data_IF_366854841362
#
_entry.id   IF_366854841362
#
_cell.length_a   1.000
_cell.length_b   1.000
_cell.length_c   1.000
_cell.angle_alpha   90.00
_cell.angle_beta   90.00
_cell.angle_gamma   90.00
#
_symmetry.space_group_name_H-M   'P 1'
#
loop_
_entity.id
_entity.type
_entity.pdbx_description
1 polymer ?
#
# COMPACT_ATOMS: atom_id res chain seq x y z
N UNK A 1 -12.10 -9.81 -0.17
CA UNK A 1 -11.03 -11.10 -0.21
C UNK A 1 -10.72 -11.31 1.08
N UNK A 2 -10.41 -10.81 2.07
CA UNK A 2 -9.76 -11.76 3.44
C UNK A 2 -10.69 -12.52 4.26
N UNK A 3 -11.92 -12.08 3.84
CA UNK A 3 -12.97 -12.94 4.72
C UNK A 3 -13.94 -13.76 3.92
N UNK A 4 -13.15 -14.37 2.40
CA UNK A 4 -13.68 -15.36 1.34
C UNK A 4 -12.88 -16.44 1.57
N UNK A 5 -13.95 -17.42 1.57
CA UNK A 5 -13.39 -18.91 1.51
C UNK A 5 -13.68 -19.46 -0.15
N UNK A 6 -12.84 -20.63 0.25
CA UNK A 6 -12.89 -21.26 -1.25
C UNK A 6 -13.94 -22.05 -1.37
N UNK A 7 -14.83 -21.84 -2.61
CA UNK A 7 -14.55 -21.61 -4.08
C UNK A 7 -13.36 -20.32 -4.28
N UNK A 8 -14.68 -19.23 -3.71
CA UNK A 8 -15.08 -17.66 -4.47
C UNK A 8 -13.11 -16.94 -4.18
N UNK A 9 -12.66 -17.15 -2.95
CA UNK A 9 -11.54 -16.76 -2.20
C UNK A 9 -10.25 -16.86 -3.51
N UNK A 10 -9.92 -18.43 -4.29
CA UNK A 10 -9.34 -18.34 -5.03
C UNK A 10 -9.80 -17.88 -6.44
N UNK A 11 -11.16 -17.81 -7.23
CA UNK A 11 -11.28 -16.97 -8.21
C UNK A 11 -10.87 -15.10 -7.82
N UNK A 12 -11.14 -15.21 -7.02
CA UNK A 12 -10.34 -13.27 -6.74
C UNK A 12 -8.77 -13.37 -6.57
N UNK A 13 -8.27 -14.32 -6.19
CA UNK A 13 -7.07 -14.55 -6.05
C UNK A 13 -6.11 -14.03 -7.26
N UNK A 14 -6.74 -15.11 -8.48
CA UNK A 14 -6.37 -15.76 -10.01
C UNK A 14 -6.60 -14.40 -10.58
N UNK A 15 -6.80 -13.30 -10.65
CA UNK A 15 -7.10 -12.02 -10.97
C UNK A 15 -5.84 -11.28 -10.96
N UNK A 16 -5.21 -11.20 -9.67
CA UNK A 16 -3.84 -10.62 -9.88
C UNK A 16 -2.56 -11.46 -9.68
N UNK A 17 -2.67 -12.46 -9.18
CA UNK A 17 -1.71 -13.62 -9.36
C UNK A 17 -0.47 -13.47 -10.14
N UNK A 18 -0.85 -13.43 -11.13
CA UNK A 18 0.17 -13.24 -12.62
C UNK A 18 0.78 -12.42 -12.32
N UNK A 19 0.29 -11.24 -12.11
CA UNK A 19 0.63 -9.69 -11.93
C UNK A 19 1.80 -9.52 -11.49
N UNK A 20 1.96 -10.30 -9.98
CA UNK A 20 3.43 -10.31 -9.11
C UNK A 20 4.32 -11.80 -9.77
N UNK A 21 4.39 -11.94 -11.00
CA UNK A 21 5.25 -13.23 -11.51
C UNK A 21 6.20 -12.60 -12.59
N UNK A 22 7.23 -12.73 -12.77
CA UNK A 22 8.07 -12.93 -13.54
C UNK A 22 8.83 -11.55 -13.88
N UNK A 23 8.30 -11.08 -15.10
CA UNK A 23 8.88 -9.67 -15.34
C UNK A 23 8.59 -8.49 -14.67
N UNK A 24 6.71 -8.22 -14.08
CA UNK A 24 6.66 -7.16 -13.24
C UNK A 24 7.25 -7.53 -12.11
N UNK A 25 7.66 -8.27 -11.73
CA UNK A 25 8.25 -8.75 -10.50
C UNK A 25 9.73 -8.10 -10.43
N UNK A 26 10.67 -8.47 -11.43
CA UNK A 26 11.60 -7.21 -12.00
C UNK A 26 12.19 -6.29 -11.62
N UNK A 27 10.57 -5.68 -12.54
CA UNK A 27 10.51 -4.00 -12.59
C UNK A 27 10.21 -3.19 -11.40
N UNK A 28 9.44 -4.34 -10.64
CA UNK A 28 9.43 -3.91 -8.99
C UNK A 28 10.22 -4.02 -8.11
N UNK A 29 11.52 -4.91 -8.26
CA UNK A 29 12.49 -5.26 -7.53
C UNK A 29 13.26 -3.75 -7.88
N UNK A 30 13.64 -3.66 -8.94
CA UNK A 30 14.53 -2.15 -9.50
C UNK A 30 13.56 -1.02 -8.98
N UNK A 31 12.63 -0.82 -8.79
CA UNK A 31 11.59 0.10 -8.29
C UNK A 31 12.12 0.37 -6.63
N UNK A 32 11.98 -0.80 -6.17
CA UNK A 32 12.40 -1.26 -4.67
C UNK A 32 14.23 -0.35 -4.73
N UNK A 33 14.89 -1.16 -4.96
CA UNK A 33 16.22 -0.90 -5.37
C UNK A 33 16.10 0.78 -5.52
N UNK A 34 15.91 1.44 -6.19
CA UNK A 34 15.85 3.11 -6.62
C UNK A 34 14.89 3.60 -5.60
N UNK A 35 14.35 3.22 -4.66
CA UNK A 35 13.70 3.89 -3.59
C UNK A 35 14.20 3.90 -2.43
N UNK A 36 15.03 2.32 -2.13
CA UNK A 36 16.05 2.47 -1.24
C UNK A 36 17.34 3.12 -0.86
N UNK A 37 17.79 3.29 -2.33
CA UNK A 37 19.08 4.60 -2.22
C UNK A 37 18.57 6.05 -2.20
N UNK A 38 17.22 6.23 -2.73
CA UNK A 38 16.58 7.38 -2.26
C UNK A 38 16.47 7.77 -1.12
N UNK A 39 15.93 6.94 -0.11
CA UNK A 39 15.93 7.10 1.24
C UNK A 39 16.97 7.15 1.87
N UNK A 40 18.16 6.40 1.58
CA UNK A 40 19.51 6.35 2.31
C UNK A 40 20.12 7.63 1.77
N UNK A 41 20.05 7.92 0.68
CA UNK A 41 20.73 9.23 0.28
C UNK A 41 19.98 10.70 1.28
N UNK A 42 18.76 10.09 1.15
CA UNK A 42 17.92 11.69 2.17
C UNK A 42 18.09 11.36 3.79
N UNK A 43 18.73 10.20 4.30
CA UNK A 43 18.98 10.23 5.66
C UNK A 43 20.24 10.78 5.74
N UNK A 44 21.47 11.10 4.80
CA UNK A 44 22.60 11.22 4.54
C UNK A 44 22.33 13.04 4.70
N UNK A 45 21.15 13.30 3.89
CA UNK A 45 21.30 14.67 3.57
C UNK A 45 20.68 15.50 4.87
N UNK A 46 19.92 14.84 6.24
CA UNK A 46 19.67 15.01 7.48
C UNK A 46 20.71 15.56 8.11
N UNK A 47 21.89 15.73 8.29
CA UNK A 47 22.73 16.35 8.72
C UNK A 47 23.14 15.03 9.97
N UNK A 48 22.91 14.43 10.18
CA UNK A 48 23.35 12.79 10.82
C UNK A 48 22.67 12.03 12.31
N UNK A 49 20.83 12.97 12.26
CA UNK A 49 20.01 12.74 12.79
C UNK A 49 18.63 12.86 11.77
N UNK A 50 18.04 11.60 12.27
CA UNK A 50 16.64 11.88 11.29
C UNK A 50 15.33 10.82 12.41
N UNK A 51 14.56 11.32 12.29
CA UNK A 51 13.25 10.46 12.73
C UNK A 51 12.79 9.33 12.12
N UNK A 52 13.70 8.19 11.94
CA UNK A 52 13.76 6.97 11.14
C UNK A 52 12.35 6.86 10.64
N UNK A 53 10.82 6.64 11.78
CA UNK A 53 9.95 6.36 11.70
C UNK A 53 9.39 7.47 10.35
N UNK A 54 9.32 8.41 10.86
CA UNK A 54 8.58 9.55 10.16
C UNK A 54 9.26 9.68 8.73
N UNK A 55 10.59 9.84 8.26
CA UNK A 55 11.30 10.38 7.26
C UNK A 55 11.50 9.01 6.55
N UNK A 56 11.74 8.46 6.95
CA UNK A 56 11.58 6.94 5.88
C UNK A 56 10.55 5.31 5.95
N UNK A 57 10.75 4.94 7.61
CA UNK A 57 10.11 3.67 7.58
C UNK A 57 8.28 3.87 7.02
N UNK A 58 7.56 4.81 7.16
CA UNK A 58 6.07 5.14 6.42
C UNK A 58 6.48 5.59 5.40
N UNK A 59 7.19 5.89 4.89
CA UNK A 59 7.46 6.58 3.10
C UNK A 59 7.76 5.14 2.25
N UNK A 60 8.96 4.33 2.15
CA UNK A 60 9.23 3.82 1.89
C UNK A 60 8.55 2.48 1.13
N UNK A 61 7.88 1.84 2.54
CA UNK A 61 6.70 0.44 1.79
C UNK A 61 5.64 1.49 0.99
N UNK A 62 5.09 2.81 1.67
CA UNK A 62 4.17 3.45 0.75
C UNK A 62 4.45 3.60 -0.48
N UNK A 63 5.24 4.29 -1.20
CA UNK A 63 5.85 4.39 -2.58
C UNK A 63 5.75 3.22 -3.10
N UNK A 64 6.27 2.14 -2.56
CA UNK A 64 6.40 0.65 -3.34
C UNK A 64 4.89 0.47 -3.79
N UNK A 65 4.25 0.33 -2.43
CA UNK A 65 2.73 -0.05 -3.21
C UNK A 65 2.24 0.88 -4.05
N UNK A 66 2.18 2.10 -3.40
CA UNK A 66 1.53 3.19 -4.66
C UNK A 66 2.22 2.89 -6.11
N UNK A 67 2.80 2.64 -6.44
CA UNK A 67 4.12 2.70 -7.53
C UNK A 67 2.94 1.01 -8.63
N UNK A 68 3.11 0.16 -7.65
CA UNK A 68 2.20 -0.81 -8.10
C UNK A 68 0.91 -0.50 -8.65
N UNK A 69 0.23 0.10 -8.12
CA UNK A 69 -1.12 0.79 -8.53
C UNK A 69 -1.10 1.89 -9.45
N UNK A 70 0.11 2.44 -10.10
CA UNK A 70 0.58 3.56 -10.67
C UNK A 70 -0.25 4.69 -9.89
N UNK A 71 -0.40 5.37 -8.52
CA UNK A 71 -1.05 6.39 -7.96
C UNK A 71 0.26 7.23 -8.28
N UNK A 72 -0.08 8.54 -8.32
CA UNK A 72 0.94 9.57 -8.50
C UNK A 72 1.10 9.84 -7.45
N UNK A 73 2.21 10.77 -7.32
CA UNK A 73 3.30 11.07 -6.28
C UNK A 73 2.45 11.89 -5.07
N UNK A 74 1.80 12.73 -5.69
CA UNK A 74 0.88 14.10 -5.23
C UNK A 74 0.01 13.55 -4.41
N UNK A 75 -0.63 12.26 -4.70
CA UNK A 75 -1.74 11.78 -4.01
C UNK A 75 -1.12 10.67 -2.81
N UNK A 76 -0.16 10.66 -2.46
CA UNK A 76 1.14 9.71 -1.94
C UNK A 76 0.30 9.84 -0.07
N UNK A 77 0.59 11.56 0.42
CA UNK A 77 0.24 11.69 1.60
C UNK A 77 -0.98 11.60 1.81
N UNK A 78 -2.46 11.88 0.69
CA UNK A 78 -3.51 11.24 1.27
C UNK A 78 -3.51 9.77 1.20
N UNK A 79 -2.81 8.84 0.69
CA UNK A 79 -2.85 7.61 0.51
C UNK A 79 -2.50 7.16 2.21
N UNK A 80 -1.25 7.66 2.66
CA UNK A 80 -0.67 7.92 4.27
C UNK A 80 -1.88 8.29 5.10
N UNK A 81 -2.30 8.93 4.73
CA UNK A 81 -3.17 9.19 5.74
C UNK A 81 -4.68 8.60 5.84
N UNK A 82 -5.44 8.24 4.58
CA UNK A 82 -6.41 7.39 4.68
C UNK A 82 -6.07 6.01 5.65
N UNK A 83 -4.42 5.41 5.28
CA UNK A 83 -4.54 4.22 5.52
C UNK A 83 -3.93 4.10 7.01
N UNK A 84 -3.47 5.03 7.62
CA UNK A 84 -3.22 5.69 9.13
C UNK A 84 -4.88 5.62 9.64
N UNK A 85 -5.20 6.24 9.54
CA UNK A 85 -6.64 6.31 9.84
C UNK A 85 -7.38 5.33 9.98
N UNK A 86 -7.50 4.34 8.85
CA UNK A 86 -7.75 2.91 8.87
C UNK A 86 -7.19 1.88 10.28
N UNK A 87 -6.24 2.06 10.70
CA UNK A 87 -5.64 0.96 11.17
C UNK A 87 -5.21 1.79 12.47
N UNK A 88 -4.95 2.63 12.24
CA UNK A 88 -4.71 3.09 13.79
C UNK A 88 -6.31 4.30 14.15
N UNK A 89 -7.24 3.28 14.18
CA UNK A 89 -8.71 3.95 14.55
C UNK A 89 -8.98 3.97 16.24
N UNK A 90 -7.96 3.31 16.87
CA UNK A 90 -7.58 3.27 18.05
C UNK A 90 -6.48 4.22 18.80
N UNK A 91 -5.65 4.33 18.22
CA UNK A 91 -4.42 5.48 18.81
C UNK A 91 -4.72 7.01 18.05
N UNK A 92 -4.67 7.55 19.81
CA UNK A 92 -4.85 8.95 19.49
C UNK A 92 -4.04 9.86 18.38
N UNK A 93 -3.11 9.68 18.51
CA UNK A 93 -1.96 10.03 17.20
C UNK A 93 -2.51 10.35 15.94
N UNK A 94 -2.81 9.27 15.22
CA UNK A 94 -3.52 9.07 14.23
C UNK A 94 -5.00 8.97 13.79
N UNK A 95 -5.97 8.33 14.50
CA UNK A 95 -7.17 8.48 14.19
C UNK A 95 -7.57 9.84 13.75
N UNK A 96 -8.87 9.89 12.82
CA UNK A 96 -9.66 11.02 12.61
C UNK A 96 -10.17 11.27 13.88
N UNK A 97 -10.91 10.28 14.33
CA UNK A 97 -11.87 10.38 15.98
C UNK A 97 -11.83 8.98 16.69
N UNK A 98 -12.29 8.72 17.36
CA UNK A 98 -12.72 7.73 18.08
C UNK A 98 -14.52 7.32 17.69
N UNK A 99 -15.25 8.49 16.74
CA UNK A 99 -16.38 7.86 16.54
C UNK A 99 -16.57 7.36 15.37
N UNK A 100 -17.26 6.01 15.11
CA UNK A 100 -17.51 5.15 14.27
C UNK A 100 -18.34 5.65 13.05
N UNK A 101 -18.95 6.74 12.87
CA UNK A 101 -19.09 7.41 11.95
C UNK A 101 -18.00 8.09 11.31
N UNK A 102 -16.88 8.69 11.88
CA UNK A 102 -15.67 9.33 11.24
C UNK A 102 -14.82 7.77 10.99
N UNK A 103 -14.56 6.59 11.57
CA UNK A 103 -13.99 5.75 10.52
C UNK A 103 -14.93 5.24 9.01
N UNK A 104 -16.23 5.33 9.27
CA UNK A 104 -16.90 4.86 8.29
C UNK A 104 -16.67 6.67 7.16
N UNK A 105 -16.32 7.23 7.52
CA UNK A 105 -15.80 8.49 6.62
C UNK A 105 -14.50 7.91 6.10
N UNK A 106 -13.69 7.75 6.78
CA UNK A 106 -12.37 6.91 6.43
C UNK A 106 -12.47 5.87 5.28
N UNK A 107 -13.65 5.04 5.41
CA UNK A 107 -14.21 4.24 4.35
C UNK A 107 -14.38 4.66 3.19
N UNK A 108 -15.38 5.41 3.40
CA UNK A 108 -16.09 6.35 1.86
C UNK A 108 -14.64 6.86 1.32
N UNK A 109 -13.75 7.89 2.00
CA UNK A 109 -12.62 8.33 1.36
C UNK A 109 -11.76 7.61 0.27
N UNK A 110 -12.17 6.33 1.15
CA UNK A 110 -11.00 5.53 0.10
C UNK A 110 -11.86 4.86 -0.76
N UNK A 111 -13.31 4.67 -0.71
CA UNK A 111 -14.03 4.31 -1.56
C UNK A 111 -14.19 5.01 -2.63
N UNK A 112 -14.46 6.43 -2.89
CA UNK A 112 -14.13 7.32 -3.85
C UNK A 112 -12.93 7.43 -4.33
N UNK A 113 -11.65 7.59 -3.68
CA UNK A 113 -10.88 7.80 -4.73
C UNK A 113 -10.22 6.38 -5.28
N UNK A 114 -10.78 4.94 -4.82
CA UNK A 114 -10.51 4.15 -5.97
C UNK A 114 -11.63 3.91 -6.69
N UNK A 115 -12.71 4.42 -6.43
CA UNK A 115 -13.65 4.48 -7.45
C UNK A 115 -13.33 5.72 -8.98
N UNK A 116 -12.67 6.69 -8.57
CA UNK A 116 -12.27 7.90 -9.62
C UNK A 116 -11.20 6.81 -10.50
N UNK A 117 -10.29 6.22 -9.56
CA UNK A 117 -8.98 5.24 -9.66
C UNK A 117 -9.67 4.64 -11.19
N UNK A 118 -10.51 3.29 -10.44
CA UNK A 118 -11.55 2.78 -11.34
C UNK A 118 -11.26 3.02 -12.52
N UNK A 119 -12.60 4.49 -12.86
CA UNK A 119 -12.76 5.19 -14.03
C UNK A 119 -11.88 5.59 -14.88
N UNK A 120 -10.93 6.21 -14.17
CA UNK A 120 -10.02 6.38 -15.47
C UNK A 120 -8.94 5.03 -16.08
N UNK A 121 -8.65 4.08 -15.27
CA UNK A 121 -8.00 3.40 -15.67
C UNK A 121 -9.22 2.26 -16.52
N UNK A 122 -10.33 1.95 -16.67
CA UNK A 122 -11.24 2.21 -17.76
C UNK A 122 -11.24 2.26 -19.12
N UNK A 123 -11.18 3.61 -18.66
CA UNK A 123 -10.90 4.78 -19.92
C UNK A 123 -9.82 4.82 -20.57
N UNK A 124 -8.25 4.33 -19.58
CA UNK A 124 -7.18 4.52 -20.32
C UNK A 124 -6.32 3.46 -19.37
N UNK A 125 -6.13 2.13 -19.61
CA UNK A 125 -5.38 1.26 -19.31
C UNK A 125 -3.79 1.13 -19.19
N UNK A 126 -3.58 1.18 -18.32
CA UNK A 126 -1.81 1.07 -17.58
C UNK A 126 -1.38 0.08 -17.41
N UNK A 127 -0.13 -0.19 -17.32
CA UNK A 127 0.71 -1.28 -16.90
C UNK A 127 1.09 -1.50 -15.72
N UNK A 128 -0.21 -1.14 -14.93
CA UNK A 128 -0.05 -1.33 -13.08
C UNK A 128 -1.15 -2.43 -12.88
N UNK A 129 -1.30 -2.40 -11.41
CA UNK A 129 -2.34 -3.91 -10.80
C UNK A 129 -3.58 -2.61 -10.61
N UNK A 130 -3.57 -1.46 -10.65
CA UNK A 130 -5.31 -0.90 -10.80
C UNK A 130 -6.07 -0.92 -12.16
N UNK A 131 -4.93 -0.90 -13.09
CA UNK A 131 -6.01 -0.81 -14.46
C UNK A 131 -6.48 -2.98 -14.25
N UNK A 132 -5.36 -4.14 -14.10
CA UNK A 132 -5.83 -5.08 -13.81
C UNK A 132 -7.17 -5.06 -13.37
N UNK A 133 -6.89 -4.87 -11.89
CA UNK A 133 -8.00 -4.74 -11.28
C UNK A 133 -9.60 -4.28 -11.99
N UNK A 134 -9.46 -2.89 -12.48
CA UNK A 134 -10.27 -2.35 -12.95
C UNK A 134 -10.98 -2.95 -13.98
N UNK A 135 -10.02 -3.89 -15.05
CA UNK A 135 -10.70 -4.26 -16.18
C UNK A 135 -11.16 -5.83 -15.83
N UNK A 136 -10.91 -6.42 -14.65
CA UNK A 136 -10.89 -7.86 -13.84
C UNK A 136 -12.35 -8.40 -14.35
N UNK A 137 -12.20 -9.36 -14.95
CA UNK A 137 -13.68 -9.95 -15.07
C UNK A 137 -14.02 -11.55 -14.03
N UNK A 138 -15.07 -11.80 -13.38
CA UNK A 138 -14.97 -13.32 -13.44
C UNK A 138 -16.86 -13.79 -14.24
N UNK A 139 -16.49 -14.38 -14.97
CA UNK A 139 -17.24 -14.91 -15.67
C UNK A 139 -18.31 -14.50 -16.65
N UNK A 140 -17.04 -13.62 -17.43
CA UNK A 140 -17.56 -12.72 -18.43
C UNK A 140 -18.04 -11.51 -18.06
N UNK A 141 -17.82 -11.36 -16.11
CA UNK A 141 -19.10 -9.71 -16.19
C UNK A 141 -17.66 -9.11 -15.16
N UNK A 142 -17.97 -8.13 -15.30
CA UNK A 142 -16.67 -6.88 -14.47
C UNK A 142 -16.67 -7.34 -12.74
N UNK A 143 -16.30 -7.10 -12.22
CA UNK A 143 -16.26 -6.44 -11.08
C UNK A 143 -17.43 -5.83 -10.74
N UNK A 144 -18.22 -6.08 -9.53
CA UNK A 144 -19.25 -4.69 -9.04
C UNK A 144 -17.64 -3.81 -8.25
N UNK A 145 -18.40 -2.81 -7.91
CA UNK A 145 -17.59 -1.50 -7.48
C UNK A 145 -17.32 -1.46 -6.26
N UNK A 146 -18.08 -2.05 -5.37
CA UNK A 146 -17.33 -2.57 -3.81
C UNK A 146 -16.65 -3.68 -3.74
N UNK A 147 -16.44 -4.92 -4.68
CA UNK A 147 -15.14 -5.86 -4.58
C UNK A 147 -14.04 -5.18 -5.29
N UNK A 148 -14.20 -4.65 -6.05
CA UNK A 148 -13.36 -3.74 -6.97
C UNK A 148 -12.42 -2.46 -5.79
N UNK A 149 -13.14 -1.97 -5.08
CA UNK A 149 -13.03 -0.95 -3.82
C UNK A 149 -11.85 -1.79 -2.68
N UNK A 150 -12.69 -3.11 -2.28
CA UNK A 150 -12.31 -3.89 -1.28
C UNK A 150 -11.01 -4.29 -1.53
N UNK A 151 -10.61 -4.64 -3.20
CA UNK A 151 -9.63 -5.51 -3.81
C UNK A 151 -8.12 -4.30 -3.62
N UNK A 152 -8.40 -3.22 -4.10
CA UNK A 152 -7.26 -1.66 -3.96
C UNK A 152 -7.17 -1.80 -2.22
N UNK A 153 -8.49 -1.69 -1.18
CA UNK A 153 -8.66 -1.48 -0.02
C UNK A 153 -7.02 -2.41 0.45
N UNK A 154 -7.51 -3.26 0.19
CA UNK A 154 -6.77 -4.48 0.39
C UNK A 154 -5.23 -4.51 0.52
N UNK A 155 -4.92 -4.88 -0.78
CA UNK A 155 -3.33 -4.01 -1.28
C UNK A 155 -2.69 -2.93 -1.00
N UNK A 156 -3.37 -1.99 -0.90
CA UNK A 156 -2.73 -0.70 -0.42
C UNK A 156 -2.58 -1.08 1.14
N UNK A 157 -3.37 -1.17 1.81
CA UNK A 157 -3.33 -1.08 3.20
C UNK A 157 -2.02 -2.23 3.91
N UNK A 158 -2.40 -4.17 3.36
CA UNK A 158 -1.77 -4.60 3.09
C UNK A 158 -0.02 -4.49 3.67
N UNK A 159 0.41 -4.15 2.45
CA UNK A 159 1.75 -3.95 2.24
C UNK A 159 2.55 -2.61 2.50
N UNK A 160 1.40 -1.63 2.85
CA UNK A 160 2.57 -0.82 3.60
C UNK A 160 2.63 -0.71 5.36
N UNK A 161 1.74 -0.70 6.24
CA UNK A 161 1.53 -0.96 7.50
C UNK A 161 2.70 -1.69 8.34
N UNK A 162 1.97 -2.83 7.88
CA UNK A 162 2.78 -4.26 8.35
C UNK A 162 4.51 -4.11 8.04
N UNK A 163 4.81 -3.52 7.18
CA UNK A 163 5.93 -3.39 6.21
C UNK A 163 6.94 -2.06 6.85
N UNK A 164 6.46 -1.22 7.35
CA UNK A 164 6.90 0.00 8.48
C UNK A 164 6.52 -0.43 9.52
N UNK A 165 6.04 -0.78 10.27
CA UNK A 165 6.73 -1.18 11.65
C UNK A 165 7.32 -2.57 11.78
N UNK A 166 7.64 -3.20 10.64
CA UNK A 166 8.61 -4.15 10.67
C UNK A 166 10.07 -4.04 10.39
N UNK A 167 10.07 -2.53 9.91
CA UNK A 167 11.42 -1.71 9.41
C UNK A 167 11.79 -1.31 10.57
N UNK A 168 11.04 -0.82 11.12
CA UNK A 168 11.36 0.28 11.92
C UNK A 168 11.52 -0.36 13.39
N UNK A 169 10.70 -1.44 13.54
CA UNK A 169 10.95 -2.36 14.67
C UNK A 169 12.46 -2.98 14.69
N UNK A 170 12.88 -3.82 13.60
CA UNK A 170 13.77 -4.45 13.46
C UNK A 170 15.29 -3.53 13.14
N UNK A 171 14.59 -2.26 12.77
CA UNK A 171 16.41 -1.20 12.88
C UNK A 171 16.48 -0.97 14.34
N UNK A 172 15.30 -0.93 15.32
CA UNK A 172 15.23 -0.90 16.68
C UNK A 172 16.33 -1.79 17.58
N UNK A 173 15.63 -3.15 17.07
CA UNK A 173 16.18 -4.75 17.85
C UNK A 173 18.03 -4.55 17.36
N UNK A 174 18.27 -4.42 15.73
CA UNK A 174 19.67 -3.89 15.46
C UNK A 174 20.44 -3.10 16.34
N UNK A 175 19.73 -2.22 16.82
CA UNK A 175 20.60 -0.73 17.46
C UNK A 175 20.76 -1.49 18.47
N UNK A 176 19.75 -2.29 19.21
CA UNK A 176 20.00 -2.88 20.52
C UNK A 176 20.64 -3.79 21.00
N UNK A 177 21.16 -4.65 19.21
CA UNK A 177 21.81 -6.07 20.03
C UNK A 177 23.21 -5.60 19.05
N UNK A 178 24.20 -5.04 18.36
CA UNK A 178 24.83 -4.54 17.85
C UNK A 178 26.08 -5.69 16.95
N UNK A 179 25.77 -6.76 17.81
CA UNK A 179 26.53 -8.14 17.38
C UNK A 179 25.27 -8.48 16.13
N UNK A 180 23.94 -8.61 16.02
CA UNK A 180 23.57 -8.75 15.24
C UNK A 180 23.53 -7.88 13.41
N UNK A 181 23.79 -6.78 14.33
CA UNK A 181 24.11 -5.65 12.90
C UNK A 181 25.41 -5.98 12.36
N UNK A 182 26.57 -6.62 13.09
CA UNK A 182 27.83 -6.75 12.68
C UNK A 182 27.58 -7.83 11.42
N UNK A 183 26.56 -8.56 11.52
CA UNK A 183 26.78 -10.15 10.55
C UNK A 183 25.82 -9.69 9.15
#
# INVERSE_FOLDING_TARGET
>A
LVQMDDPDHMRYRRLTQGWFMGSNLRKLQQRVDELAVHYVDRMGEMGGECDFVKDVAIWFPLRVIMSIFGVPEEDEPLMLKLTQELFGSTDPDVARSFDMMDFMNVVLDFEKYFAELTEARRQNPTDDVASLIANAQIDGQQLPQHETNGYYMIIATAGHDTTSSSTAGGLLELINNPEQMAK
#
